data_IF_933037844985
#
_entry.id   IF_933037844985
#
_cell.length_a   1.000
_cell.length_b   1.000
_cell.length_c   1.000
_cell.angle_alpha   90.00
_cell.angle_beta   90.00
_cell.angle_gamma   90.00
#
_symmetry.space_group_name_H-M   'P 1'
#
loop_
_entity.id
_entity.type
_entity.pdbx_description
1 polymer ?
#
# COMPACT_ATOMS: atom_id res chain seq x y z
N UNK A 1 -3.10 -15.90 -13.05
CA UNK A 1 -2.98 -14.28 -12.92
C UNK A 1 -3.37 -13.96 -11.49
N UNK A 2 -4.81 -14.00 -10.80
CA UNK A 2 -4.66 -14.41 -9.51
C UNK A 2 -4.33 -15.61 -8.68
N UNK A 3 -4.81 -16.79 -9.59
CA UNK A 3 -4.10 -17.87 -8.99
C UNK A 3 -2.90 -18.09 -8.61
N UNK A 4 -1.75 -17.27 -8.92
CA UNK A 4 -0.13 -17.14 -9.26
C UNK A 4 -0.02 -16.34 -7.99
N UNK A 5 -0.59 -15.38 -7.44
CA UNK A 5 -0.99 -14.60 -6.00
C UNK A 5 -1.40 -14.83 -4.99
N UNK A 6 -1.50 -16.49 -4.71
CA UNK A 6 -2.75 -17.03 -3.74
C UNK A 6 -1.23 -16.87 -2.47
N UNK A 7 -0.26 -17.11 -2.96
CA UNK A 7 0.64 -16.52 -1.82
C UNK A 7 1.19 -15.88 -1.14
N UNK A 8 0.39 -14.29 -1.37
CA UNK A 8 0.26 -12.96 -1.24
C UNK A 8 -1.11 -12.87 -0.43
N UNK A 9 -1.92 -13.34 -0.80
CA UNK A 9 -3.66 -13.53 0.49
C UNK A 9 -3.30 -13.62 1.94
N UNK A 10 -3.75 -13.19 2.73
CA UNK A 10 -3.58 -12.78 4.16
C UNK A 10 -5.17 -13.27 4.24
N UNK A 11 -5.76 -13.78 5.11
CA UNK A 11 -7.18 -13.87 6.03
C UNK A 11 -7.53 -12.39 6.61
N UNK A 12 -8.70 -12.51 6.56
CA UNK A 12 -9.76 -11.02 6.99
C UNK A 12 -9.37 -11.15 8.61
N UNK A 13 -9.27 -12.22 9.14
CA UNK A 13 -8.95 -12.15 10.79
C UNK A 13 -7.55 -12.00 11.03
N UNK A 14 -7.17 -11.85 10.01
CA UNK A 14 -5.13 -11.79 10.99
C UNK A 14 -4.99 -9.93 10.36
N UNK A 15 -5.78 -9.90 9.46
CA UNK A 15 -6.12 -8.15 9.02
C UNK A 15 -7.33 -7.67 10.22
N UNK A 16 -8.18 -8.29 10.68
CA UNK A 16 -8.47 -8.08 11.73
C UNK A 16 -7.77 -7.84 13.22
N UNK A 17 -7.22 -8.86 13.31
CA UNK A 17 -5.90 -8.59 14.60
C UNK A 17 -5.10 -8.03 14.42
N UNK A 18 -4.85 -7.25 13.59
CA UNK A 18 -3.67 -6.96 13.65
C UNK A 18 -4.03 -5.30 13.18
N UNK A 19 -5.35 -4.75 13.30
CA UNK A 19 -5.66 -3.29 13.07
C UNK A 19 -7.00 -3.38 14.26
N UNK A 20 -6.90 -4.18 15.21
CA UNK A 20 -8.01 -4.36 16.51
C UNK A 20 -9.57 -3.78 15.67
N UNK A 21 -10.00 -4.86 14.67
CA UNK A 21 -11.20 -4.46 13.79
C UNK A 21 -11.24 -3.68 13.53
N UNK A 22 -10.25 -2.74 12.66
CA UNK A 22 -10.27 -1.59 12.09
C UNK A 22 -10.22 0.00 13.23
N UNK A 23 -10.11 -0.74 13.96
CA UNK A 23 -10.57 0.78 15.45
C UNK A 23 -9.41 2.10 15.01
N UNK A 24 -10.18 3.01 15.39
CA UNK A 24 -10.46 3.85 15.17
C UNK A 24 -8.90 4.90 15.74
N UNK A 25 -8.35 3.74 16.71
CA UNK A 25 -6.76 4.14 16.88
C UNK A 25 -5.51 3.98 15.98
N UNK A 26 -5.96 2.28 14.72
CA UNK A 26 -5.41 2.34 14.07
C UNK A 26 -5.29 3.01 12.70
N UNK A 27 -6.92 3.75 12.69
CA UNK A 27 -6.27 4.64 11.52
C UNK A 27 -5.81 5.51 10.99
N UNK A 28 -5.37 5.87 9.90
CA UNK A 28 -4.62 6.73 9.15
C UNK A 28 -5.14 7.70 8.69
N UNK A 29 -5.63 7.51 7.59
CA UNK A 29 -6.55 8.20 6.80
C UNK A 29 -7.32 7.94 5.61
N UNK A 30 -7.96 8.68 5.01
CA UNK A 30 -9.09 8.05 4.21
C UNK A 30 -8.37 8.28 2.95
N UNK A 31 -7.87 7.68 2.21
CA UNK A 31 -7.78 7.54 0.56
C UNK A 31 -8.56 7.67 -0.85
N UNK A 32 -8.68 7.91 -1.43
CA UNK A 32 -9.50 8.18 -2.60
C UNK A 32 -9.87 7.06 -3.09
N UNK A 33 -10.21 6.04 -2.66
CA UNK A 33 -10.55 4.63 -2.86
C UNK A 33 -11.09 3.82 -1.55
N UNK A 34 -10.92 4.50 -0.56
CA UNK A 34 -11.59 3.64 0.89
C UNK A 34 -10.14 4.36 1.95
N UNK A 35 -10.57 3.24 3.34
CA UNK A 35 -9.93 4.40 4.62
C UNK A 35 -8.69 2.88 4.40
N UNK A 36 -7.75 4.00 4.87
CA UNK A 36 -5.84 3.33 5.21
C UNK A 36 -5.72 2.96 7.05
N UNK A 37 -5.62 2.14 7.39
CA UNK A 37 -5.15 1.55 8.66
C UNK A 37 -3.78 1.59 9.12
N UNK A 38 -2.90 1.43 9.80
CA UNK A 38 -1.61 1.10 10.26
C UNK A 38 -2.20 -0.14 11.11
N UNK A 39 -0.92 -1.26 10.93
CA UNK A 39 -1.25 -2.56 11.86
C UNK A 39 0.09 -3.21 11.93
N UNK A 40 0.38 -4.57 12.45
CA UNK A 40 1.71 -5.22 12.30
C UNK A 40 1.12 -6.54 11.55
N UNK A 41 2.26 -7.14 10.91
CA UNK A 41 2.24 -8.15 10.29
C UNK A 41 3.50 -9.29 10.87
N UNK A 42 2.89 -10.15 11.25
CA UNK A 42 4.78 -11.40 11.47
C UNK A 42 4.60 -12.02 10.50
N UNK A 43 6.47 -11.55 9.84
CA UNK A 43 6.51 -12.08 8.40
C UNK A 43 7.16 -13.53 8.71
N UNK A 44 6.87 -14.35 8.39
CA UNK A 44 8.00 -15.90 8.44
C UNK A 44 8.49 -16.14 7.42
N UNK A 45 9.25 -14.92 6.68
CA UNK A 45 11.19 -14.95 6.39
C UNK A 45 11.88 -15.33 7.63
N UNK A 46 13.39 -15.50 6.61
CA UNK A 46 14.32 -16.15 6.81
C UNK A 46 15.30 -15.53 8.17
N UNK A 47 14.50 -14.41 8.61
CA UNK A 47 15.24 -13.80 9.59
C UNK A 47 14.27 -13.63 11.16
N UNK A 48 14.02 -14.45 11.36
CA UNK A 48 13.66 -14.53 12.78
C UNK A 48 12.28 -14.40 13.03
N UNK A 49 10.96 -14.24 12.08
CA UNK A 49 9.61 -13.81 12.73
C UNK A 49 9.19 -12.24 13.09
N UNK A 50 10.09 -11.88 12.68
CA UNK A 50 10.30 -10.01 12.32
C UNK A 50 8.66 -9.18 12.42
N UNK A 51 8.13 -8.54 13.49
CA UNK A 51 7.16 -8.05 13.01
C UNK A 51 7.27 -6.52 12.24
N UNK A 52 6.37 -6.55 11.05
CA UNK A 52 6.49 -5.21 10.33
C UNK A 52 5.00 -4.71 9.94
N UNK A 53 5.67 -3.32 10.77
CA UNK A 53 4.52 -2.44 10.43
C UNK A 53 4.19 -1.92 8.75
N UNK A 54 2.79 -2.10 9.11
CA UNK A 54 2.04 -2.21 7.76
C UNK A 54 0.80 -0.99 7.22
N UNK A 55 0.92 -1.08 5.95
CA UNK A 55 -0.66 -0.04 6.01
C UNK A 55 -1.67 -0.92 5.40
N UNK A 56 -2.76 -1.12 5.65
CA UNK A 56 -4.09 -1.83 5.25
C UNK A 56 -5.22 -0.52 4.62
N UNK A 57 -4.60 -0.64 3.49
CA UNK A 57 -5.96 0.13 2.30
C UNK A 57 -7.59 -0.71 1.99
N UNK A 58 -8.36 -0.70 3.07
CA UNK A 58 -9.65 -1.28 3.11
C UNK A 58 -10.44 -0.18 1.83
N UNK A 59 -10.59 -1.18 0.74
CA UNK A 59 -11.48 -0.36 -0.16
C UNK A 59 -13.02 -0.20 0.31
N UNK A 60 -13.39 1.15 -0.40
CA UNK A 60 -15.10 1.55 -0.42
C UNK A 60 -15.32 0.76 -1.58
N UNK A 61 -16.54 0.13 -1.33
CA UNK A 61 -17.80 -0.82 -2.46
C UNK A 61 -18.74 0.01 -2.71
N UNK A 62 -18.51 0.94 -2.05
CA UNK A 62 -20.16 1.75 -1.97
C UNK A 62 -20.47 1.93 -3.69
N UNK A 63 -21.51 1.66 -4.42
CA UNK A 63 -21.60 2.33 -6.15
C UNK A 63 -20.62 1.14 -7.27
N UNK A 64 -20.38 0.40 -6.59
CA UNK A 64 -19.59 -0.73 -7.28
C UNK A 64 -17.99 -0.60 -8.03
N UNK A 65 -18.03 0.61 -7.33
CA UNK A 65 -15.92 1.15 -8.17
C UNK A 65 -14.66 0.08 -7.91
N UNK A 66 -14.89 0.16 -6.38
CA UNK A 66 -13.91 -0.76 -5.54
C UNK A 66 -13.23 -2.18 -6.15
N UNK A 67 -13.92 -2.75 -6.87
CA UNK A 67 -13.56 -3.88 -7.72
C UNK A 67 -12.53 -3.84 -9.04
N UNK A 68 -12.64 -2.83 -9.93
CA UNK A 68 -11.78 -2.47 -10.98
C UNK A 68 -10.80 -1.81 -10.20
N UNK A 69 -10.63 -0.79 -9.17
CA UNK A 69 -9.10 0.00 -8.52
C UNK A 69 -8.19 -1.47 -8.00
N UNK A 70 -9.07 -2.17 -7.03
CA UNK A 70 -8.44 -3.44 -6.39
C UNK A 70 -7.85 -4.33 -7.71
N UNK A 71 -8.09 -4.65 -8.69
CA UNK A 71 -7.76 -5.75 -9.16
C UNK A 71 -6.84 -4.78 -10.66
N UNK A 72 -6.95 -3.59 -10.58
CA UNK A 72 -6.07 -2.92 -11.22
C UNK A 72 -4.53 -2.35 -10.57
N UNK A 73 -5.06 -2.15 -8.99
CA UNK A 73 -3.81 -2.00 -8.33
C UNK A 73 -2.90 -3.01 -7.98
N UNK A 74 -3.67 -4.33 -7.71
CA UNK A 74 -2.81 -5.69 -8.01
C UNK A 74 -1.89 -5.78 -9.06
N UNK A 75 -2.43 -5.76 -10.35
CA UNK A 75 -1.89 -6.05 -11.39
C UNK A 75 -0.83 -5.19 -11.46
N UNK A 76 -0.59 -4.05 -10.93
CA UNK A 76 0.73 -2.79 -11.32
C UNK A 76 1.52 -2.70 -10.32
N UNK A 77 1.07 -2.81 -9.05
CA UNK A 77 2.02 -2.80 -7.54
C UNK A 77 2.61 -3.86 -7.71
N UNK A 78 1.85 -5.29 -8.05
CA UNK A 78 2.67 -6.76 -8.09
C UNK A 78 3.67 -6.59 -8.78
N UNK A 79 3.59 -6.69 -9.71
CA UNK A 79 4.54 -6.65 -11.24
C UNK A 79 5.51 -5.43 -11.35
N UNK A 80 4.70 -4.24 -11.06
CA UNK A 80 6.14 -3.14 -10.78
C UNK A 80 6.68 -2.98 -9.34
N UNK A 81 8.01 -3.39 -9.39
CA UNK A 81 9.25 -2.94 -7.92
C UNK A 81 9.86 -2.18 -8.27
N UNK A 82 10.10 -1.24 -7.50
CA UNK A 82 10.59 0.51 -8.11
C UNK A 82 11.30 0.97 -6.52
N UNK A 83 12.37 1.52 -6.38
CA UNK A 83 12.50 2.26 -4.95
C UNK A 83 11.44 3.47 -5.04
N UNK A 84 11.17 3.65 -6.05
CA UNK A 84 10.15 4.84 -5.82
C UNK A 84 8.86 4.67 -6.33
N UNK A 85 8.37 4.00 -6.19
CA UNK A 85 6.77 3.26 -6.03
C UNK A 85 6.59 2.48 -4.52
N UNK A 86 5.68 3.02 -4.40
CA UNK A 86 4.89 1.94 -2.77
C UNK A 86 4.94 0.35 -3.11
N UNK A 87 5.45 -0.11 -2.12
CA UNK A 87 5.69 -1.56 -2.35
C UNK A 87 4.50 -2.36 -1.89
N UNK A 88 3.21 -2.83 -3.13
CA UNK A 88 2.63 -3.47 -2.20
C UNK A 88 3.19 -5.03 -2.07
N UNK A 89 2.61 -5.47 -0.60
CA UNK A 89 3.03 -6.77 0.03
C UNK A 89 1.97 -7.83 -0.27
N UNK A 90 0.85 -7.78 -0.17
CA UNK A 90 -0.32 -8.49 -0.69
C UNK A 90 -1.87 -7.78 -0.61
N UNK A 91 -2.27 -8.96 -0.80
CA UNK A 91 -3.75 -8.66 -0.22
C UNK A 91 -4.95 -9.01 0.41
N UNK A 92 -6.04 -8.98 1.06
CA UNK A 92 -7.39 -10.00 1.17
C UNK A 92 -8.31 -9.64 0.23
N UNK A 93 -9.02 -10.87 -0.31
CA UNK A 93 -10.46 -11.49 -0.73
C UNK A 93 -11.12 -12.34 -0.19
N UNK A 94 -11.91 -11.45 0.65
CA UNK A 94 -12.78 -12.60 1.84
C UNK A 94 -13.96 -11.68 1.97
N UNK A 95 -15.01 -12.60 1.57
CA UNK A 95 -16.38 -12.48 1.78
C UNK A 95 -16.24 -10.61 0.88
N UNK A 96 -17.13 -9.81 1.98
CA UNK A 96 -17.15 -8.46 1.10
C UNK A 96 -16.04 -7.57 0.77
N UNK A 97 -15.18 -8.02 1.57
CA UNK A 97 -13.78 -7.06 2.14
C UNK A 97 -12.82 -7.32 1.04
N UNK A 98 -12.44 -6.45 0.25
CA UNK A 98 -11.24 -6.04 -0.66
C UNK A 98 -10.24 -5.13 0.22
N UNK A 99 -9.09 -6.09 0.28
CA UNK A 99 -8.04 -4.77 1.19
C UNK A 99 -6.68 -5.09 0.75
N UNK A 100 -5.90 -3.64 0.05
CA UNK A 100 -4.29 -3.85 0.30
C UNK A 100 -3.79 -3.63 1.42
N UNK A 101 -2.44 -4.47 0.94
CA UNK A 101 -1.56 -3.95 2.46
C UNK A 101 -0.28 -3.36 1.54
N UNK A 102 0.60 -2.56 2.11
CA UNK A 102 1.89 -2.24 1.65
C UNK A 102 2.67 -1.77 3.10
N UNK A 103 3.99 -1.26 2.16
CA UNK A 103 4.64 -1.16 3.44
C UNK A 103 4.37 -0.27 3.79
N UNK A 104 4.60 0.35 5.39
CA UNK A 104 4.20 1.41 6.05
C UNK A 104 5.41 2.61 5.91
N UNK A 105 4.53 3.97 5.45
CA UNK A 105 5.90 4.85 5.00
C UNK A 105 5.44 5.88 6.11
N UNK A 106 6.59 5.68 7.20
CA UNK A 106 6.30 6.74 8.21
C UNK A 106 6.61 8.70 8.16
N UNK A 107 6.93 8.42 6.97
CA UNK A 107 7.04 9.88 6.32
C UNK A 107 5.76 10.51 5.94
N UNK A 108 4.77 9.76 5.40
CA UNK A 108 2.78 9.69 5.43
C UNK A 108 3.36 10.80 4.07
N UNK A 109 2.36 11.25 3.48
CA UNK A 109 1.82 11.77 1.86
C UNK A 109 2.81 13.57 1.96
N UNK A 110 3.29 13.38 0.85
CA UNK A 110 3.97 14.55 0.63
C UNK A 110 3.41 16.00 0.74
N UNK A 111 1.86 16.01 0.22
CA UNK A 111 0.87 17.13 1.21
C UNK A 111 0.91 17.41 1.98
N UNK A 112 1.52 16.82 3.28
CA UNK A 112 1.41 17.10 4.46
C UNK A 112 2.67 18.09 4.80
N UNK A 113 3.40 18.12 3.48
CA UNK A 113 5.10 18.94 3.92
C UNK A 113 4.40 19.97 2.38
N UNK A 114 3.98 20.09 2.11
CA UNK A 114 3.50 21.07 0.75
C UNK A 114 2.93 22.17 1.30
N UNK A 115 1.83 22.27 2.39
CA UNK A 115 1.18 23.33 3.01
C UNK A 115 1.94 23.82 4.14
N UNK A 116 2.84 22.81 4.87
CA UNK A 116 3.82 23.71 6.16
C UNK A 116 5.24 24.72 5.67
N UNK A 117 5.71 23.88 4.28
CA UNK A 117 7.04 24.60 3.52
C UNK A 117 7.93 24.41 4.28
N UNK A 118 7.68 22.87 5.01
CA UNK A 118 9.09 22.53 5.79
C UNK A 118 10.20 21.85 5.02
N UNK A 119 10.23 21.82 4.07
CA UNK A 119 11.35 21.00 2.91
C UNK A 119 12.01 22.29 2.28
N UNK A 120 13.63 21.69 2.60
CA UNK A 120 14.37 22.88 2.14
C UNK A 120 14.37 21.83 0.56
N UNK A 121 14.81 23.17 -0.33
CA UNK A 121 15.09 23.08 -1.87
C UNK A 121 16.16 21.76 -2.10
N UNK A 122 16.85 21.30 -1.64
CA UNK A 122 17.49 19.70 -1.68
C UNK A 122 16.74 18.93 -1.26
N UNK A 123 15.74 19.09 -0.61
CA UNK A 123 14.91 17.75 -0.44
C UNK A 123 14.06 17.59 -1.84
N UNK A 124 13.23 19.17 -1.92
CA UNK A 124 11.94 19.25 -2.65
C UNK A 124 12.72 18.55 -4.23
N UNK A 125 13.82 18.88 -4.20
CA UNK A 125 14.26 17.91 -5.59
C UNK A 125 14.48 16.76 -6.06
N UNK A 126 14.50 16.41 -4.19
CA UNK A 126 15.12 14.81 -4.57
C UNK A 126 13.45 14.37 -5.09
N UNK A 127 13.16 14.75 -4.08
CA UNK A 127 11.65 14.47 -4.20
C UNK A 127 11.13 14.40 -5.71
N UNK A 128 11.33 15.37 -6.41
CA UNK A 128 10.82 15.52 -7.67
C UNK A 128 11.41 14.44 -8.24
N UNK A 129 12.95 14.83 -8.34
CA UNK A 129 13.71 13.42 -9.32
C UNK A 129 12.87 11.62 -8.91
N UNK A 130 12.63 11.57 -7.52
CA UNK A 130 12.23 10.59 -7.37
C UNK A 130 10.76 10.00 -7.76
N UNK A 131 9.83 10.60 -7.96
CA UNK A 131 8.89 10.93 -8.53
C UNK A 131 8.73 10.62 -10.25
N UNK A 132 9.70 11.25 -10.68
CA UNK A 132 10.36 11.31 -12.37
C UNK A 132 10.71 10.05 -12.84
N UNK A 133 11.87 9.53 -12.02
CA UNK A 133 12.47 7.93 -11.90
C UNK A 133 11.33 7.08 -11.85
N UNK A 134 10.12 7.27 -11.04
CA UNK A 134 9.19 6.36 -10.53
C UNK A 134 8.07 6.20 -11.82
N UNK A 135 7.66 7.78 -12.43
CA UNK A 135 7.23 7.70 -13.28
C UNK A 135 7.94 7.18 -15.08
N UNK A 136 8.96 7.30 -14.89
CA UNK A 136 9.69 6.85 -16.09
C UNK A 136 9.56 5.33 -16.21
N UNK A 137 10.22 4.55 -15.21
CA UNK A 137 9.84 3.18 -15.34
C UNK A 137 8.51 2.37 -15.25
N UNK A 138 7.48 3.11 -14.77
CA UNK A 138 6.33 2.60 -15.23
C UNK A 138 5.81 3.03 -16.77
N UNK A 139 6.47 3.91 -17.02
CA UNK A 139 6.41 3.86 -18.54
C UNK A 139 7.28 3.26 -20.05
N UNK A 140 8.42 2.94 -18.53
CA UNK A 140 8.92 2.26 -19.61
C UNK A 140 10.13 0.69 -18.96
N UNK A 141 8.44 -0.14 -18.93
CA UNK A 141 9.22 -1.28 -17.54
C UNK A 141 10.24 -2.12 -18.18
N UNK A 142 11.13 -2.63 -17.40
CA UNK A 142 12.21 -3.64 -18.31
C UNK A 142 11.82 -4.60 -18.36
N UNK A 143 12.09 -5.41 -19.77
CA UNK A 143 11.66 -6.85 -20.25
C UNK A 143 10.37 -6.62 -21.74
N UNK A 144 9.77 -5.55 -21.42
CA UNK A 144 9.47 -4.87 -22.97
C UNK A 144 9.74 -4.93 -23.89
#
# INVERSE_FOLDING_TARGET
>A
MLKELEHLKISLDAIKLATNSFHDDYFVRVGGFGKVYKGEIITTTTDGGLAKVVAFKRLDRRHGQGEHEFLMEIMMLFRYRHKNLVSLLGFCDEGDEKILFYEYEFNGSLERYLSSNTLTWAQQLKICIGAARGLEYLHNPPGT
#
